data_IF_320741673543
#
_entry.id   IF_320741673543
#
_cell.length_a   1.000
_cell.length_b   1.000
_cell.length_c   1.000
_cell.angle_alpha   90.00
_cell.angle_beta   90.00
_cell.angle_gamma   90.00
#
_symmetry.space_group_name_H-M   'P 1'
#
loop_
_entity.id
_entity.type
_entity.pdbx_description
1 polymer ?
#
# COMPACT_ATOMS: atom_id res chain seq x y z
N UNK A 1 0.36 6.56 -33.36
CA UNK A 1 -0.21 7.04 -32.04
C UNK A 1 0.80 6.97 -31.16
N UNK A 2 2.38 8.01 -30.87
CA UNK A 2 3.22 7.75 -30.30
C UNK A 2 2.69 8.20 -29.06
N UNK A 3 2.55 7.08 -28.13
CA UNK A 3 2.17 8.17 -26.90
C UNK A 3 3.57 8.44 -26.04
N UNK A 4 3.97 9.62 -25.98
CA UNK A 4 4.93 10.36 -25.17
C UNK A 4 5.71 9.06 -24.04
N UNK A 5 6.47 9.12 -23.99
CA UNK A 5 7.28 8.31 -22.94
C UNK A 5 6.82 8.30 -21.68
N UNK A 6 6.16 9.45 -20.84
CA UNK A 6 5.51 9.69 -19.87
C UNK A 6 4.33 8.99 -20.01
N UNK A 7 3.56 9.02 -20.96
CA UNK A 7 1.95 8.80 -20.84
C UNK A 7 2.08 6.83 -20.53
N UNK A 8 3.09 6.72 -21.04
CA UNK A 8 2.95 5.10 -21.15
C UNK A 8 3.44 4.68 -19.42
N UNK A 9 4.31 5.40 -19.26
CA UNK A 9 4.06 5.08 -17.35
C UNK A 9 3.22 4.97 -16.44
N UNK A 10 2.20 6.54 -16.96
CA UNK A 10 0.95 6.27 -16.39
C UNK A 10 0.16 5.18 -16.33
N UNK A 11 -0.01 4.85 -17.85
CA UNK A 11 -1.03 3.81 -18.24
C UNK A 11 -0.63 2.50 -17.84
N UNK A 12 0.82 2.13 -17.47
CA UNK A 12 0.90 1.03 -16.80
C UNK A 12 0.84 1.15 -15.28
N UNK A 13 1.16 2.60 -14.65
CA UNK A 13 1.07 2.61 -13.17
C UNK A 13 -0.58 2.65 -13.05
N UNK A 14 -0.97 2.66 -13.72
CA UNK A 14 -2.84 3.16 -13.58
C UNK A 14 -3.08 1.58 -13.81
N UNK A 15 -2.98 1.00 -14.49
CA UNK A 15 -3.06 -0.77 -14.76
C UNK A 15 -2.77 -1.32 -13.13
N UNK A 16 -1.60 -0.90 -13.06
CA UNK A 16 -0.87 -1.67 -11.50
C UNK A 16 -1.51 -1.39 -10.30
N UNK A 17 -1.58 -0.36 -10.13
CA UNK A 17 -2.34 0.50 -8.87
C UNK A 17 -3.83 0.12 -8.84
N UNK A 18 -4.70 -0.05 -10.03
CA UNK A 18 -6.07 -0.71 -9.98
C UNK A 18 -6.61 -1.92 -9.75
N UNK A 19 -5.44 -2.57 -10.43
CA UNK A 19 -5.20 -4.13 -9.68
C UNK A 19 -4.81 -4.65 -8.35
N UNK A 20 -4.15 -3.35 -7.89
CA UNK A 20 -3.62 -3.68 -6.39
C UNK A 20 -5.59 -3.36 -5.84
N UNK A 21 -5.76 -2.15 -6.13
CA UNK A 21 -7.12 -1.60 -5.02
C UNK A 21 -7.98 -2.39 -5.17
N UNK A 22 -8.34 -3.49 -6.20
CA UNK A 22 -9.24 -4.34 -6.12
C UNK A 22 -9.09 -4.91 -5.48
N UNK A 23 -7.41 -5.90 -5.30
CA UNK A 23 -7.11 -7.08 -3.80
C UNK A 23 -7.31 -6.48 -3.23
N UNK A 24 -7.01 -5.20 -2.69
CA UNK A 24 -7.19 -4.67 -1.33
C UNK A 24 -8.67 -4.04 -1.00
N UNK A 25 -9.44 -4.48 -1.58
CA UNK A 25 -10.95 -3.67 -1.29
C UNK A 25 -11.61 -5.33 -1.08
N UNK A 26 -11.26 -6.08 -1.91
CA UNK A 26 -11.97 -7.29 -1.98
C UNK A 26 -11.33 -8.86 -0.93
N UNK A 27 -10.38 -8.63 -0.11
CA UNK A 27 -9.46 -8.96 0.58
C UNK A 27 -9.77 -7.95 1.97
N UNK A 28 -9.69 -6.61 1.42
CA UNK A 28 -10.65 -5.72 2.31
C UNK A 28 -11.81 -6.16 3.15
N UNK A 29 -12.51 -6.41 2.39
CA UNK A 29 -14.30 -6.55 2.96
C UNK A 29 -13.78 -8.10 3.75
N UNK A 30 -13.57 -9.31 2.96
CA UNK A 30 -13.43 -10.66 3.66
C UNK A 30 -12.96 -10.44 4.96
N UNK A 31 -11.61 -10.02 4.99
CA UNK A 31 -10.93 -10.04 6.23
C UNK A 31 -11.87 -9.41 7.70
N UNK A 32 -12.14 -8.15 7.33
CA UNK A 32 -13.17 -7.44 8.02
C UNK A 32 -14.49 -7.65 8.45
N UNK A 33 -14.59 -8.80 7.56
CA UNK A 33 -15.99 -9.78 7.47
C UNK A 33 -15.86 -10.80 8.71
N UNK A 34 -14.75 -11.09 8.63
CA UNK A 34 -14.22 -12.30 9.51
C UNK A 34 -13.52 -11.93 11.12
N UNK A 35 -13.39 -10.17 11.16
CA UNK A 35 -13.23 -9.77 12.40
C UNK A 35 -11.74 -9.72 12.54
N UNK A 36 -10.72 -10.04 12.11
CA UNK A 36 -9.65 -10.61 12.43
C UNK A 36 -8.63 -9.52 12.31
N UNK A 37 -8.14 -9.56 13.64
CA UNK A 37 -7.01 -8.35 14.10
C UNK A 37 -6.15 -7.56 13.11
N UNK A 38 -5.59 -8.47 12.27
CA UNK A 38 -3.99 -8.26 11.68
C UNK A 38 -4.37 -7.84 10.39
N UNK A 39 -5.33 -7.64 9.75
CA UNK A 39 -6.24 -7.18 8.25
C UNK A 39 -5.00 -6.65 7.23
N UNK A 40 -4.40 -5.16 8.47
CA UNK A 40 -3.99 -4.14 7.64
C UNK A 40 -2.73 -4.68 7.35
N UNK A 41 -1.81 -5.68 7.81
CA UNK A 41 -0.72 -6.72 7.69
C UNK A 41 -0.84 -7.20 6.18
N UNK A 42 -1.76 -8.40 6.07
CA UNK A 42 -1.93 -9.23 5.15
C UNK A 42 -2.34 -8.04 3.72
N UNK A 43 -3.16 -6.90 4.16
CA UNK A 43 -3.19 -6.11 2.66
C UNK A 43 -1.83 -5.52 2.24
N UNK A 44 -1.09 -5.29 3.16
CA UNK A 44 0.56 -4.61 2.56
C UNK A 44 0.89 -5.73 2.07
N UNK A 45 1.01 -6.92 2.88
CA UNK A 45 2.19 -8.29 2.36
C UNK A 45 1.36 -8.60 0.71
N UNK A 46 0.46 -8.20 0.44
CA UNK A 46 0.09 -8.39 -0.87
C UNK A 46 0.37 -7.43 -1.39
N UNK A 47 0.43 -5.96 -0.79
CA UNK A 47 0.31 -5.03 -1.69
C UNK A 47 2.15 -4.88 -2.45
N UNK A 48 2.82 -5.29 -1.41
CA UNK A 48 4.26 -5.76 -1.85
C UNK A 48 4.60 -6.31 -2.64
N UNK A 49 3.73 -7.64 -2.64
CA UNK A 49 4.01 -8.75 -3.74
C UNK A 49 3.77 -8.29 -4.96
N UNK A 50 2.42 -7.72 -5.32
CA UNK A 50 2.16 -7.20 -6.25
C UNK A 50 2.99 -5.90 -7.36
N UNK A 51 3.42 -4.99 -6.05
CA UNK A 51 4.09 -3.95 -6.94
C UNK A 51 5.40 -4.60 -7.46
N UNK A 52 5.44 -5.51 -6.34
CA UNK A 52 7.21 -6.34 -6.31
C UNK A 52 6.69 -6.82 -8.19
N UNK A 53 6.17 -7.37 -8.20
CA UNK A 53 5.90 -8.42 -9.20
C UNK A 53 5.54 -7.40 -10.40
N UNK A 54 5.17 -6.45 -10.26
CA UNK A 54 4.82 -5.34 -11.76
C UNK A 54 6.07 -4.46 -11.73
N UNK A 55 6.82 -4.65 -10.71
CA UNK A 55 8.25 -3.82 -10.99
C UNK A 55 9.14 -4.23 -12.21
N UNK A 56 9.21 -5.86 -11.81
CA UNK A 56 10.29 -6.83 -11.88
C UNK A 56 9.65 -7.07 -14.35
N UNK A 57 8.42 -6.97 -14.41
CA UNK A 57 7.65 -7.04 -15.52
C UNK A 57 7.76 -5.42 -16.21
N UNK A 58 7.75 -4.24 -15.26
CA UNK A 58 8.31 -3.00 -15.83
C UNK A 58 9.82 -2.74 -15.47
N UNK A 59 10.47 -2.45 -16.00
CA UNK A 59 11.68 -1.86 -15.66
C UNK A 59 12.17 -0.01 -15.87
N UNK A 60 11.24 0.38 -15.68
CA UNK A 60 11.03 1.82 -15.43
C UNK A 60 10.91 2.23 -14.06
N UNK A 61 11.55 3.97 -14.19
CA UNK A 61 11.86 4.12 -12.87
C UNK A 61 10.39 5.56 -12.23
N UNK A 62 9.70 4.83 -11.21
CA UNK A 62 8.94 5.67 -10.79
C UNK A 62 7.33 5.08 -10.72
N UNK A 63 7.35 3.66 -10.95
CA UNK A 63 6.02 2.78 -11.66
C UNK A 63 5.51 3.02 -9.78
N UNK A 64 6.49 2.63 -8.85
CA UNK A 64 5.54 2.11 -7.38
C UNK A 64 4.68 3.19 -7.00
N UNK A 65 5.10 4.76 -6.92
CA UNK A 65 4.58 5.77 -6.21
C UNK A 65 3.12 6.48 -7.03
N UNK A 66 3.52 5.88 -8.23
CA UNK A 66 2.41 6.74 -9.22
C UNK A 66 1.25 5.35 -9.14
N UNK A 67 1.76 4.20 -8.76
CA UNK A 67 0.24 3.30 -8.55
C UNK A 67 0.09 3.14 -7.07
N UNK A 68 0.97 3.76 -6.28
CA UNK A 68 0.20 3.76 -4.72
C UNK A 68 -0.42 4.97 -4.87
N UNK A 69 -0.70 6.08 -5.44
CA UNK A 69 -1.49 6.71 -5.92
C UNK A 69 -2.60 6.65 -6.45
N UNK A 70 -2.85 6.02 -7.59
CA UNK A 70 -3.72 5.44 -8.32
C UNK A 70 -4.72 4.42 -7.65
N UNK A 71 -3.89 3.32 -6.81
CA UNK A 71 -4.94 2.74 -5.63
C UNK A 71 -5.16 2.93 -4.04
N UNK A 72 -4.32 4.10 -3.64
CA UNK A 72 -4.75 5.18 -2.78
C UNK A 72 -6.44 5.94 -3.25
N UNK A 73 -6.37 6.31 -4.25
CA UNK A 73 -7.45 7.12 -5.02
C UNK A 73 -8.32 6.27 -5.05
N UNK A 74 -8.27 5.48 -5.95
CA UNK A 74 -9.22 3.74 -5.95
C UNK A 74 -9.80 3.59 -4.43
N UNK A 75 -9.35 3.23 -3.70
CA UNK A 75 -9.80 2.69 -2.46
C UNK A 75 -10.43 3.97 -1.65
N UNK A 76 -10.29 4.92 -1.59
CA UNK A 76 -10.72 6.58 -1.07
C UNK A 76 -12.47 6.86 -1.69
N UNK A 77 -12.55 5.99 -2.91
CA UNK A 77 -14.13 6.06 -2.75
C UNK A 77 -14.67 4.98 -2.40
N UNK A 78 -14.13 3.96 -1.56
CA UNK A 78 -15.33 3.25 -1.12
C UNK A 78 -15.30 3.53 0.07
N UNK A 79 -16.60 3.98 0.41
CA UNK A 79 -17.28 4.40 1.46
C UNK A 79 -17.44 3.06 2.68
N UNK A 80 -16.81 2.25 3.05
CA UNK A 80 -16.97 1.33 3.99
C UNK A 80 -16.24 1.46 5.04
N UNK A 81 -15.13 2.37 5.82
CA UNK A 81 -14.99 2.98 6.73
C UNK A 81 -14.01 4.46 6.43
N UNK A 82 -14.61 5.59 6.87
CA UNK A 82 -13.50 6.89 7.28
C UNK A 82 -12.54 6.69 8.29
N UNK A 83 -11.39 5.95 8.04
CA UNK A 83 -10.25 5.53 8.64
C UNK A 83 -9.21 6.04 7.98
N UNK A 84 -9.16 7.24 7.80
CA UNK A 84 -7.92 7.57 7.03
C UNK A 84 -6.16 6.72 7.20
N UNK A 85 -6.55 6.43 7.92
CA UNK A 85 -5.20 4.81 8.52
C UNK A 85 -4.82 4.11 7.22
N UNK A 86 -5.65 2.87 6.69
CA UNK A 86 -5.42 2.38 5.42
C UNK A 86 -4.74 3.28 4.21
N UNK A 87 -5.49 4.44 3.85
CA UNK A 87 -4.97 5.09 3.09
C UNK A 87 -3.45 5.54 2.88
N UNK A 88 -3.42 6.33 4.15
CA UNK A 88 -2.07 6.70 4.57
C UNK A 88 -0.98 5.36 4.40
N UNK A 89 -1.37 4.32 5.12
CA UNK A 89 -0.71 3.11 4.85
C UNK A 89 -0.20 2.45 3.43
N UNK A 90 -1.01 2.44 2.86
CA UNK A 90 -0.91 2.54 1.33
C UNK A 90 0.25 3.34 0.52
N UNK A 91 0.04 4.73 0.75
CA UNK A 91 0.99 5.89 0.27
C UNK A 91 1.92 5.40 0.53
N UNK A 92 2.32 5.47 1.86
CA UNK A 92 3.77 5.33 2.91
C UNK A 92 4.25 4.19 2.29
N UNK A 93 3.41 3.13 1.90
CA UNK A 93 4.49 1.45 1.72
C UNK A 93 4.95 2.15 0.07
N UNK A 94 3.70 2.33 -0.44
CA UNK A 94 4.34 2.80 -2.14
C UNK A 94 5.38 3.58 -2.02
N UNK A 95 5.80 4.51 -1.25
CA UNK A 95 6.63 5.30 -0.93
C UNK A 95 8.34 4.76 -0.99
N UNK A 96 8.12 4.37 0.09
CA UNK A 96 9.21 3.45 1.04
C UNK A 96 9.81 2.35 -0.07
N UNK A 97 8.86 1.63 -1.02
CA UNK A 97 9.54 0.73 -1.96
C UNK A 97 9.67 1.26 -2.88
N UNK A 98 9.44 3.01 -3.02
CA UNK A 98 10.57 3.37 -4.10
C UNK A 98 11.54 4.21 -3.59
N UNK A 99 11.64 4.55 -2.49
CA UNK A 99 12.70 5.14 -1.75
C UNK A 99 13.94 3.88 -2.05
N UNK A 100 13.50 2.70 -1.33
CA UNK A 100 14.66 1.77 -0.95
C UNK A 100 14.80 1.14 -2.50
N UNK A 101 14.28 0.83 -3.55
CA UNK A 101 14.75 0.43 -4.55
C UNK A 101 15.06 1.94 -5.40
N UNK A 102 14.86 2.98 -5.20
CA UNK A 102 15.62 3.83 -6.00
C UNK A 102 17.08 3.77 -5.27
N UNK A 103 17.44 3.73 -3.91
CA UNK A 103 18.82 3.92 -3.53
C UNK A 103 19.65 2.75 -3.18
N UNK A 104 18.65 1.45 -3.16
CA UNK A 104 19.42 0.40 -3.81
C UNK A 104 19.43 -0.37 -4.77
N UNK A 105 19.13 0.27 -5.75
CA UNK A 105 18.97 0.11 -7.09
C UNK A 105 18.27 -1.49 -7.39
N UNK A 106 17.79 -1.40 -8.42
CA UNK A 106 16.88 -2.76 -8.76
C UNK A 106 17.20 -4.23 -8.77
N UNK A 107 18.35 -4.24 -7.90
CA UNK A 107 18.32 -5.43 -7.44
C UNK A 107 17.49 -6.75 -6.19
N UNK A 108 17.49 -8.12 -6.65
CA UNK A 108 16.66 -8.55 -5.56
C UNK A 108 16.46 -7.85 -4.11
N UNK A 109 18.04 -7.86 -3.84
CA UNK A 109 18.37 -6.88 -2.16
C UNK A 109 17.27 -5.72 -1.75
N UNK A 110 17.18 -5.06 -3.02
CA UNK A 110 16.52 -3.82 -2.93
C UNK A 110 15.00 -4.19 -2.41
N UNK A 111 14.32 -4.91 -3.52
CA UNK A 111 12.96 -5.26 -3.49
C UNK A 111 12.87 -6.13 -2.01
N UNK A 112 13.58 -7.09 -1.56
CA UNK A 112 13.21 -7.84 0.05
C UNK A 112 13.44 -6.71 1.17
N UNK A 113 14.52 -5.93 0.74
CA UNK A 113 14.56 -4.90 2.12
C UNK A 113 13.78 -3.58 1.71
N UNK A 114 13.25 -3.33 0.59
CA UNK A 114 12.10 -2.41 0.73
C UNK A 114 10.90 -2.92 1.23
N UNK A 115 10.87 -4.13 0.55
CA UNK A 115 9.20 -4.61 1.01
C UNK A 115 9.47 -4.80 2.67
N UNK A 116 10.07 -5.70 3.47
CA UNK A 116 10.78 -5.66 4.80
C UNK A 116 10.55 -3.99 5.32
N UNK A 117 11.00 -3.32 4.97
CA UNK A 117 11.15 -1.82 5.73
C UNK A 117 10.00 -1.17 5.39
N UNK A 118 8.92 -1.53 4.25
CA UNK A 118 8.00 -1.33 4.20
C UNK A 118 6.82 -1.97 5.24
N UNK A 119 7.02 -3.02 5.03
CA UNK A 119 5.98 -3.64 5.92
C UNK A 119 5.93 -3.26 7.70
N UNK A 120 7.72 -3.09 8.14
CA UNK A 120 8.06 -2.65 9.32
C UNK A 120 7.72 -1.28 9.63
N UNK A 121 7.06 -0.12 8.91
CA UNK A 121 6.63 1.05 8.79
C UNK A 121 5.10 1.15 9.04
N UNK A 122 4.70 0.16 8.85
CA UNK A 122 2.87 -0.16 8.89
C UNK A 122 2.67 -0.67 10.16
N UNK A 123 3.47 -1.51 10.89
CA UNK A 123 3.52 -2.32 11.89
C UNK A 123 3.52 -1.29 13.11
N UNK A 124 4.55 -0.33 12.67
CA UNK A 124 4.57 0.58 13.93
C UNK A 124 3.70 1.25 13.90
N UNK A 125 3.08 2.46 12.97
CA UNK A 125 1.96 3.01 13.00
C UNK A 125 0.69 2.41 13.23
N UNK A 126 0.39 1.32 12.80
CA UNK A 126 -0.76 0.60 13.51
C UNK A 126 -0.83 0.10 14.86
N UNK A 127 0.30 0.00 15.48
CA UNK A 127 0.26 -0.69 16.75
C UNK A 127 0.17 0.85 17.58
N UNK A 128 0.37 1.92 17.12
CA UNK A 128 0.62 3.49 18.10
C UNK A 128 -1.36 3.67 18.05
N UNK A 129 -1.88 3.53 17.09
CA UNK A 129 -3.18 3.59 16.54
C UNK A 129 -4.35 2.63 17.51
N UNK A 130 -4.01 1.30 17.62
CA UNK A 130 -4.42 0.59 19.00
C UNK A 130 -4.18 0.63 19.88
N UNK A 131 -3.12 1.59 20.44
CA UNK A 131 -3.03 2.32 21.82
C UNK A 131 -3.50 3.60 22.02
N UNK A 132 -4.02 4.79 21.67
CA UNK A 132 -4.86 5.86 21.24
C UNK A 132 -6.24 5.07 21.76
N UNK A 133 -7.19 3.98 21.01
CA UNK A 133 -8.20 4.07 20.64
C UNK A 133 -8.78 3.51 22.22
N UNK A 134 -7.97 2.44 22.49
CA UNK A 134 -7.76 1.77 23.80
C UNK A 134 -7.37 2.67 25.17
N UNK A 135 -7.08 4.01 25.05
CA UNK A 135 -6.93 4.85 25.50
C UNK A 135 -8.19 6.26 26.08
N UNK A 136 -8.44 6.24 24.92
CA UNK A 136 -9.95 7.30 25.04
C UNK A 136 -11.20 6.21 25.42
N UNK A 137 -10.90 4.91 25.30
CA UNK A 137 -12.11 4.13 25.91
C UNK A 137 -12.25 4.13 27.14
N UNK A 138 -10.73 4.05 28.21
CA UNK A 138 -10.55 3.91 29.46
C UNK A 138 -11.01 5.71 30.16
N UNK A 139 -11.31 6.88 29.49
CA UNK A 139 -11.29 7.58 30.44
C UNK A 139 -12.91 8.64 30.14
N UNK A 140 -13.95 7.47 29.67
CA UNK A 140 -14.93 8.01 29.50
C UNK A 140 -16.18 6.95 29.86
N UNK A 141 -15.74 6.51 31.54
CA UNK A 141 -16.74 5.37 32.03
C UNK A 141 -17.00 6.42 33.37
N UNK A 142 -17.83 6.81 33.81
CA UNK A 142 -18.28 7.41 35.05
C UNK A 142 -18.32 5.83 35.91
#
# INVERSE_FOLDING_TARGET
MALSSNNEVWMKASVAGSLWAAFEIVIGSFLHNLHFPFTGMVMASIGVILLTSFSVMWKMKGIFWRAALVCALMKSISPSAVILGPMAGIMLEGLLMQLFVSVLGRNMIGYILGGIFALFSLLIHKSIRHVIIIRVRFCGYP
#
